data_IF_730238748949
#
_entry.id   IF_730238748949
#
_cell.length_a   1.000
_cell.length_b   1.000
_cell.length_c   1.000
_cell.angle_alpha   90.00
_cell.angle_beta   90.00
_cell.angle_gamma   90.00
#
_symmetry.space_group_name_H-M   'P 1'
#
loop_
_entity.id
_entity.type
_entity.pdbx_description
1 polymer ?
#
# COMPACT_ATOMS: atom_id res chain seq x y z
N UNK A 1 -4.44 -11.44 2.85
CA UNK A 1 -3.33 -10.88 3.12
C UNK A 1 -3.03 -10.15 3.93
N UNK A 2 -3.57 -9.04 4.48
CA UNK A 2 -3.45 -8.01 5.64
C UNK A 2 -3.80 -8.74 6.51
N UNK A 3 -4.58 -9.67 7.16
CA UNK A 3 -4.97 -10.39 8.43
C UNK A 3 -3.93 -11.81 8.50
N UNK A 4 -3.13 -11.97 7.29
CA UNK A 4 -2.41 -13.19 7.64
C UNK A 4 -1.26 -12.71 8.56
N UNK A 5 -0.63 -11.42 7.28
CA UNK A 5 0.56 -10.71 7.69
C UNK A 5 0.49 -10.21 9.34
N UNK A 6 -0.55 -9.71 9.99
CA UNK A 6 -1.04 -9.01 11.00
C UNK A 6 -1.01 -10.48 12.20
N UNK A 7 -1.73 -11.75 11.60
CA UNK A 7 -1.62 -12.66 12.52
C UNK A 7 0.00 -13.10 13.04
N UNK A 8 0.93 -13.54 11.90
CA UNK A 8 2.14 -14.05 12.08
C UNK A 8 2.63 -13.05 13.22
N UNK A 9 2.73 -12.12 12.88
CA UNK A 9 3.46 -11.13 13.37
C UNK A 9 3.10 -10.79 14.99
N UNK A 10 1.64 -10.65 15.34
CA UNK A 10 1.20 -11.55 16.89
C UNK A 10 1.84 -12.64 17.33
N UNK A 11 2.10 -13.71 16.56
CA UNK A 11 2.40 -15.29 17.24
C UNK A 11 3.63 -14.69 17.51
N UNK A 12 4.67 -14.32 16.26
CA UNK A 12 5.83 -14.10 16.81
C UNK A 12 6.61 -13.23 15.92
N UNK A 13 7.05 -11.98 16.15
CA UNK A 13 8.35 -11.92 14.99
C UNK A 13 9.49 -12.63 14.90
N UNK A 14 10.24 -13.20 15.93
CA UNK A 14 11.72 -13.90 16.04
C UNK A 14 11.04 -15.06 15.19
N UNK A 15 10.16 -15.45 14.51
CA UNK A 15 9.74 -16.67 13.43
C UNK A 15 9.53 -15.61 12.01
N UNK A 16 9.69 -14.39 11.71
CA UNK A 16 9.33 -13.57 10.65
C UNK A 16 10.69 -14.28 9.95
N UNK A 17 11.91 -13.98 9.96
CA UNK A 17 12.89 -14.57 9.25
C UNK A 17 12.96 -15.78 8.37
N UNK A 18 12.30 -16.89 9.21
CA UNK A 18 11.96 -18.18 8.88
C UNK A 18 10.84 -18.18 7.90
N UNK A 19 10.22 -17.62 8.36
CA UNK A 19 8.96 -17.88 7.12
C UNK A 19 9.02 -17.34 6.13
N UNK A 20 9.80 -16.07 6.14
CA UNK A 20 10.31 -15.83 5.04
C UNK A 20 10.89 -16.52 3.93
N UNK A 21 11.97 -17.20 4.33
CA UNK A 21 12.95 -18.02 4.29
C UNK A 21 12.06 -19.57 3.71
N UNK A 22 10.89 -19.89 4.36
CA UNK A 22 10.63 -21.06 3.71
C UNK A 22 9.54 -20.65 2.74
N UNK A 23 8.92 -19.28 2.66
CA UNK A 23 8.42 -18.60 1.70
C UNK A 23 8.98 -18.75 0.11
N UNK A 24 10.14 -18.09 0.51
CA UNK A 24 10.98 -17.78 -0.37
C UNK A 24 11.65 -19.32 -0.91
N UNK A 25 11.89 -21.01 -0.26
CA UNK A 25 12.13 -21.98 -0.52
C UNK A 25 10.75 -22.72 -0.75
N UNK A 26 9.58 -22.65 -0.65
CA UNK A 26 8.30 -22.83 -1.53
C UNK A 26 8.14 -22.85 -2.96
N UNK A 27 8.39 -21.08 -3.09
CA UNK A 27 8.21 -20.48 -4.27
C UNK A 27 9.38 -20.74 -5.28
N UNK A 28 10.35 -21.15 -4.90
CA UNK A 28 11.76 -22.00 -5.73
C UNK A 28 11.10 -23.12 -5.92
N UNK A 29 10.55 -23.88 -4.81
CA UNK A 29 10.29 -25.55 -5.66
C UNK A 29 9.06 -25.63 -6.28
N UNK A 30 7.85 -24.47 -6.24
CA UNK A 30 6.78 -24.17 -6.84
C UNK A 30 7.32 -24.07 -8.45
N UNK A 31 8.54 -23.34 -8.39
CA UNK A 31 8.93 -22.88 -9.75
C UNK A 31 9.37 -23.79 -11.45
N UNK A 32 9.63 -25.15 -10.09
CA UNK A 32 10.19 -26.02 -10.83
C UNK A 32 9.04 -27.49 -11.01
N UNK A 33 7.94 -26.91 -10.60
CA UNK A 33 7.33 -28.12 -10.54
C UNK A 33 5.96 -27.59 -11.77
N UNK A 34 5.79 -27.93 -13.08
CA UNK A 34 5.03 -27.21 -14.15
C UNK A 34 3.31 -27.57 -14.09
N UNK A 35 3.28 -28.67 -12.77
CA UNK A 35 1.65 -28.17 -12.42
C UNK A 35 1.20 -27.26 -11.25
N UNK A 36 2.53 -26.89 -10.63
CA UNK A 36 2.22 -25.21 -9.03
C UNK A 36 1.99 -24.37 -10.10
N UNK A 37 0.76 -23.22 -9.69
CA UNK A 37 1.02 -22.17 -9.78
C UNK A 37 1.82 -21.25 -10.09
N UNK A 38 2.22 -20.34 -10.97
CA UNK A 38 3.48 -19.02 -10.35
C UNK A 38 2.71 -18.02 -8.80
N UNK A 39 3.24 -18.28 -8.39
CA UNK A 39 3.25 -17.16 -6.99
C UNK A 39 2.71 -18.33 -6.05
N UNK A 40 2.92 -19.15 -5.87
CA UNK A 40 2.28 -20.26 -5.07
C UNK A 40 1.88 -19.62 -3.94
N UNK A 41 2.82 -19.09 -3.19
CA UNK A 41 3.16 -18.41 -1.52
C UNK A 41 2.27 -17.99 -1.67
N UNK A 42 2.14 -16.78 -2.20
CA UNK A 42 0.76 -15.46 -2.18
C UNK A 42 -0.60 -16.06 -2.24
N UNK A 43 -0.60 -16.97 -3.48
CA UNK A 43 -2.00 -17.47 -3.05
C UNK A 43 -2.55 -18.50 -2.52
N UNK A 44 -1.42 -19.40 -1.53
CA UNK A 44 -1.68 -20.18 -0.55
C UNK A 44 -2.02 -19.07 0.78
N UNK A 45 -1.29 -18.07 0.71
CA UNK A 45 -1.39 -17.09 1.75
C UNK A 45 -2.73 -16.15 1.70
N UNK A 46 -2.76 -16.00 0.43
CA UNK A 46 -4.46 -15.41 0.06
C UNK A 46 -5.76 -16.33 0.48
N UNK A 47 -5.21 -17.61 0.16
CA UNK A 47 -6.96 -18.79 0.36
C UNK A 47 -6.53 -18.84 2.00
N UNK A 48 -5.23 -18.66 2.72
CA UNK A 48 -5.87 -19.16 3.99
C UNK A 48 -6.12 -17.93 4.82
N UNK A 49 -5.82 -17.07 4.21
CA UNK A 49 -6.25 -15.09 5.15
C UNK A 49 -7.90 -15.27 5.57
N UNK A 50 -8.33 -16.22 4.45
CA UNK A 50 -9.94 -16.20 4.97
C UNK A 50 -10.41 -17.25 6.22
N UNK A 51 -9.64 -18.08 6.13
CA UNK A 51 -9.64 -18.49 7.48
C UNK A 51 -9.86 -18.33 8.97
N UNK A 52 -8.55 -17.12 8.70
CA UNK A 52 -7.89 -16.81 10.10
C UNK A 52 -8.86 -15.62 10.30
N UNK A 53 -8.57 -15.27 12.03
CA UNK A 53 -9.56 -14.42 12.37
C UNK A 53 -8.96 -12.90 11.68
N UNK A 54 -10.25 -11.77 12.24
CA UNK A 54 -10.06 -10.66 11.86
C UNK A 54 -9.18 -9.80 12.66
N UNK A 55 -7.77 -9.54 12.45
CA UNK A 55 -6.97 -9.03 13.76
C UNK A 55 -6.96 -7.47 12.90
N UNK A 56 -7.77 -6.94 12.07
CA UNK A 56 -7.41 -5.62 12.28
C UNK A 56 -8.73 -5.03 13.39
N UNK A 57 -8.85 -3.64 13.66
CA UNK A 57 -9.59 -3.56 14.44
C UNK A 57 -11.15 -2.96 14.02
N UNK A 58 -12.04 -3.10 14.21
CA UNK A 58 -13.25 -3.02 13.41
C UNK A 58 -13.02 -0.88 12.53
N UNK A 59 -12.99 -0.35 13.87
CA UNK A 59 -12.77 1.18 13.57
C UNK A 59 -11.69 1.21 12.07
N UNK A 60 -11.01 0.80 11.74
CA UNK A 60 -9.74 0.47 11.16
C UNK A 60 -10.51 0.20 9.68
N UNK A 61 -11.58 -0.85 9.48
CA UNK A 61 -12.32 -1.24 8.64
C UNK A 61 -13.05 -0.19 8.05
N UNK A 62 -14.05 0.05 9.45
CA UNK A 62 -14.94 1.08 8.85
C UNK A 62 -14.24 2.29 7.83
N UNK A 63 -13.33 2.84 8.68
CA UNK A 63 -12.64 3.97 8.48
C UNK A 63 -12.67 3.63 6.37
N UNK A 64 -11.32 2.87 6.59
CA UNK A 64 -11.21 2.09 5.52
C UNK A 64 -12.35 2.13 3.70
N UNK A 65 -13.53 1.57 4.51
CA UNK A 65 -14.85 1.38 3.94
C UNK A 65 -15.36 2.81 3.44
N UNK A 66 -15.25 4.00 4.39
CA UNK A 66 -16.10 4.94 4.43
C UNK A 66 -15.18 5.97 3.36
N UNK A 67 -13.63 6.14 3.86
CA UNK A 67 -13.13 7.16 3.39
C UNK A 67 -11.73 6.71 2.32
N UNK A 68 -11.88 7.50 1.18
CA UNK A 68 -10.80 6.91 0.00
C UNK A 68 -8.92 7.03 0.41
N UNK A 69 -9.25 8.14 1.17
CA UNK A 69 -8.05 8.93 1.80
C UNK A 69 -7.90 8.84 3.20
N UNK A 70 -6.68 7.94 3.56
CA UNK A 70 -5.98 7.86 4.75
C UNK A 70 -4.83 8.61 5.59
N UNK A 71 -4.77 9.34 6.82
CA UNK A 71 -3.17 9.91 6.98
C UNK A 71 -3.36 9.38 8.30
N UNK A 72 -2.18 9.24 8.88
CA UNK A 72 -1.71 8.60 9.94
C UNK A 72 -0.89 9.49 10.39
N UNK A 73 -1.45 10.53 11.67
CA UNK A 73 -0.63 10.90 12.28
C UNK A 73 -0.11 10.83 13.77
N UNK A 74 1.26 10.59 13.75
CA UNK A 74 1.62 10.77 15.29
C UNK A 74 2.76 11.82 15.61
N UNK A 75 2.31 12.66 16.93
CA UNK A 75 2.21 13.97 17.66
C UNK A 75 2.94 13.43 18.62
N UNK A 76 3.44 14.29 18.80
CA UNK A 76 4.48 14.24 20.31
C UNK A 76 4.82 15.71 21.00
N UNK A 77 4.57 15.99 23.07
CA UNK A 77 4.66 16.40 23.43
C UNK A 77 3.53 17.65 23.65
N UNK A 78 3.62 18.93 23.69
CA UNK A 78 2.65 20.08 23.25
C UNK A 78 1.76 19.60 21.47
N UNK A 79 2.25 19.25 20.55
CA UNK A 79 1.80 19.05 19.54
C UNK A 79 0.54 18.11 19.58
N UNK A 80 0.68 17.18 20.43
CA UNK A 80 -0.44 16.52 20.94
C UNK A 80 -1.99 17.46 21.15
N UNK A 81 -1.83 17.80 21.85
CA UNK A 81 -3.14 19.20 22.26
C UNK A 81 -3.45 19.69 20.65
N UNK A 82 -2.14 20.19 20.50
CA UNK A 82 -2.31 21.28 19.47
C UNK A 82 -3.11 20.42 17.97
N UNK A 83 -2.60 19.30 17.99
CA UNK A 83 -3.39 18.56 16.68
C UNK A 83 -4.98 18.48 17.51
N UNK A 84 -4.84 17.35 18.47
CA UNK A 84 -6.33 17.29 19.16
C UNK A 84 -7.64 18.36 18.66
N UNK A 85 -7.22 19.95 19.39
CA UNK A 85 -7.92 21.07 18.87
C UNK A 85 -8.04 21.47 17.30
N UNK A 86 -7.04 21.26 16.55
CA UNK A 86 -6.91 21.52 15.06
C UNK A 86 -8.37 20.69 14.52
N UNK A 87 -7.44 19.40 14.51
CA UNK A 87 -9.00 17.99 14.09
C UNK A 87 -10.61 18.25 14.65
N UNK A 88 -10.91 18.30 15.97
CA UNK A 88 -11.51 18.90 16.64
C UNK A 88 -12.12 20.42 15.58
N UNK A 89 -11.50 20.85 15.41
CA UNK A 89 -12.22 22.03 14.51
C UNK A 89 -12.50 22.12 12.85
N UNK A 90 -11.37 21.48 12.62
CA UNK A 90 -11.31 21.17 10.53
C UNK A 90 -12.51 20.06 10.76
N UNK A 91 -12.64 19.18 11.77
CA UNK A 91 -13.58 17.70 11.42
C UNK A 91 -14.73 18.19 11.90
N UNK A 92 -15.20 19.43 12.25
CA UNK A 92 -16.47 19.83 12.58
C UNK A 92 -17.63 19.64 11.36
N UNK A 93 -17.00 20.23 10.43
CA UNK A 93 -17.42 20.18 9.32
C UNK A 93 -17.20 18.80 8.86
N UNK A 94 -18.74 17.87 9.44
CA UNK A 94 -18.61 16.56 8.58
C UNK A 94 -18.56 15.96 6.81
N UNK A 95 -18.43 16.60 5.99
CA UNK A 95 -18.00 16.28 4.75
C UNK A 95 -16.57 16.58 4.24
N UNK A 96 -15.92 17.44 5.42
CA UNK A 96 -13.95 17.18 5.09
C UNK A 96 -13.50 15.43 5.55
N UNK A 97 -14.58 14.65 6.34
CA UNK A 97 -14.22 13.44 6.46
C UNK A 97 -14.46 13.26 8.30
N UNK A 98 -13.72 12.43 8.45
CA UNK A 98 -13.45 12.28 10.07
C UNK A 98 -11.98 11.93 10.94
N UNK A 99 -11.90 11.78 11.52
CA UNK A 99 -10.73 11.18 12.75
C UNK A 99 -11.53 10.64 13.78
N UNK A 100 -10.00 9.92 14.26
CA UNK A 100 -10.35 9.16 15.84
C UNK A 100 -9.38 8.79 16.42
N UNK A 101 -8.95 9.14 17.75
CA UNK A 101 -7.89 9.12 18.09
C UNK A 101 -7.81 7.56 18.53
N UNK A 102 -6.13 7.27 18.60
CA UNK A 102 -5.45 5.53 18.81
C UNK A 102 -5.29 5.65 20.02
N UNK A 103 -5.58 4.60 20.91
CA UNK A 103 -4.74 4.63 22.19
C UNK A 103 -3.62 3.41 21.61
N UNK A 104 -2.50 2.39 22.62
CA UNK A 104 -1.84 2.30 22.22
C UNK A 104 -1.91 1.14 21.36
N UNK A 105 -3.03 0.11 21.64
CA UNK A 105 -3.28 -1.22 20.82
C UNK A 105 -3.74 -0.43 19.40
N UNK A 106 -4.17 0.29 19.21
CA UNK A 106 -5.15 0.84 17.78
C UNK A 106 -3.53 1.30 17.25
N UNK A 107 -3.02 2.16 17.87
CA UNK A 107 -1.80 3.31 17.32
C UNK A 107 -1.01 2.07 16.58
N UNK A 108 -0.13 0.71 17.30
CA UNK A 108 0.28 -0.26 16.81
C UNK A 108 -0.09 -1.08 15.64
N UNK A 109 -1.60 -0.88 15.53
CA UNK A 109 -2.95 -1.51 14.92
C UNK A 109 -2.35 -0.66 13.31
N UNK A 110 -2.57 0.55 13.63
CA UNK A 110 -2.37 1.77 12.21
C UNK A 110 -0.77 1.70 11.85
N UNK A 111 0.33 1.47 12.73
CA UNK A 111 1.69 1.40 11.90
C UNK A 111 2.13 0.31 11.56
N UNK A 112 1.05 -0.79 11.68
CA UNK A 112 1.31 -1.88 11.16
C UNK A 112 0.53 -2.17 9.95
N UNK A 113 -0.41 -1.50 9.92
CA UNK A 113 -1.50 -1.68 8.48
C UNK A 113 -0.82 -1.16 7.09
N UNK A 114 0.53 0.23 7.99
CA UNK A 114 1.20 0.70 6.83
C UNK A 114 2.01 -0.14 5.95
N UNK A 115 2.41 -0.94 6.73
CA UNK A 115 3.60 -2.36 5.79
C UNK A 115 2.63 -3.26 5.27
N UNK A 116 1.48 -3.61 5.58
CA UNK A 116 0.86 -4.63 4.84
C UNK A 116 -0.07 -3.67 4.02
N UNK A 117 -0.03 -2.55 3.41
CA UNK A 117 -0.16 -1.78 2.16
C UNK A 117 0.66 -1.83 1.36
N UNK A 118 1.90 -1.22 1.98
CA UNK A 118 2.68 -1.50 1.25
C UNK A 118 3.22 -2.28 0.14
N UNK A 119 2.97 -4.21 0.95
CA UNK A 119 2.93 -5.15 -0.28
C UNK A 119 1.19 -5.28 -1.35
N UNK A 120 0.42 -4.41 -0.91
CA UNK A 120 -1.06 -4.79 -1.46
C UNK A 120 -1.02 -4.81 -3.17
N UNK A 121 -0.18 -4.39 -3.61
CA UNK A 121 0.16 -4.59 -4.98
C UNK A 121 0.82 -6.00 -5.48
N UNK A 122 1.93 -6.15 -4.49
CA UNK A 122 2.43 -7.74 -4.86
C UNK A 122 1.59 -8.61 -4.86
N UNK A 123 0.84 -8.39 -3.76
CA UNK A 123 -0.34 -9.76 -3.39
C UNK A 123 -1.64 -9.30 -4.82
N UNK A 124 -1.96 -8.41 -5.08
CA UNK A 124 -2.41 -8.26 -5.81
C UNK A 124 -2.49 -8.95 -7.22
N UNK A 125 -1.26 -8.42 -8.11
CA UNK A 125 -0.74 -9.07 -9.26
C UNK A 125 -0.75 -10.49 -9.15
N UNK A 126 -0.21 -11.03 -7.98
CA UNK A 126 0.26 -12.76 -7.88
C UNK A 126 -1.15 -13.15 -7.64
N UNK A 127 -2.16 -12.78 -7.15
CA UNK A 127 -4.04 -13.31 -7.36
C UNK A 127 -4.21 -13.07 -8.95
N UNK A 128 -4.27 -12.37 -9.29
CA UNK A 128 -4.65 -11.58 -10.78
C UNK A 128 -3.86 -11.68 -11.46
N UNK A 129 -3.07 -13.15 -11.87
CA UNK A 129 -2.08 -12.93 -12.99
C UNK A 129 -2.44 -12.88 -14.88
N UNK A 130 -4.15 -13.19 -14.14
CA UNK A 130 -4.69 -12.78 -15.84
C UNK A 130 -4.73 -11.79 -16.32
N UNK A 131 -4.83 -11.12 -15.49
CA UNK A 131 -5.37 -9.77 -15.73
C UNK A 131 -4.11 -8.17 -15.34
N UNK A 132 -3.38 -8.76 -15.06
CA UNK A 132 -2.40 -8.40 -14.39
C UNK A 132 -0.67 -8.46 -15.20
N UNK A 133 0.30 -7.82 -15.49
CA UNK A 133 1.38 -7.67 -16.38
C UNK A 133 2.48 -7.88 -15.05
N UNK A 134 2.22 -6.40 -14.87
CA UNK A 134 3.12 -6.40 -13.77
C UNK A 134 2.99 -5.13 -13.41
N UNK A 135 3.58 -4.27 -11.86
CA UNK A 135 3.71 -3.02 -11.37
C UNK A 135 4.53 -1.91 -11.69
N UNK A 136 4.64 -1.29 -12.28
CA UNK A 136 5.45 0.18 -11.84
C UNK A 136 5.63 0.66 -10.78
N UNK A 137 6.47 0.69 -9.78
CA UNK A 137 7.04 0.87 -8.77
C UNK A 137 7.79 2.08 -8.70
N UNK A 138 7.06 3.11 -8.59
CA UNK A 138 7.73 4.54 -8.41
C UNK A 138 8.23 5.24 -7.29
N UNK A 139 9.08 6.08 -6.83
CA UNK A 139 9.61 6.91 -5.52
C UNK A 139 9.55 8.16 -6.01
N UNK A 140 8.44 9.07 -5.58
CA UNK A 140 8.46 10.42 -6.21
C UNK A 140 8.85 11.75 -5.08
N UNK A 141 9.80 12.31 -5.45
CA UNK A 141 9.59 13.57 -4.92
C UNK A 141 9.63 14.93 -5.78
N UNK A 142 8.40 15.18 -5.51
CA UNK A 142 8.15 16.60 -5.47
C UNK A 142 8.84 18.06 -5.22
N UNK A 143 8.41 18.75 -5.77
CA UNK A 143 9.42 19.88 -5.29
C UNK A 143 8.10 20.55 -4.30
N UNK A 144 8.80 21.51 -3.03
CA UNK A 144 8.15 21.37 -1.77
C UNK A 144 6.79 22.25 -1.76
N UNK A 145 6.49 23.13 -2.58
CA UNK A 145 5.03 23.30 -2.94
C UNK A 145 4.54 23.31 -4.31
N UNK A 146 4.53 21.96 -4.40
CA UNK A 146 3.45 21.38 -5.59
C UNK A 146 2.82 21.03 -4.59
N UNK A 147 1.65 21.31 -5.51
CA UNK A 147 0.15 21.24 -4.87
C UNK A 147 -0.83 19.94 -5.52
N UNK A 148 0.07 20.00 -7.08
CA UNK A 148 -0.57 18.74 -7.71
C UNK A 148 0.02 17.25 -7.75
N UNK A 149 0.21 16.97 -6.77
CA UNK A 149 0.87 15.93 -6.18
C UNK A 149 0.55 14.17 -6.91
N UNK A 150 -0.33 14.20 -7.81
CA UNK A 150 -0.59 13.16 -8.40
C UNK A 150 -0.55 13.00 -9.78
N UNK A 151 0.19 11.94 -10.78
CA UNK A 151 0.08 12.01 -12.23
C UNK A 151 -0.32 12.86 -12.92
N UNK A 152 0.05 13.36 -13.76
CA UNK A 152 -0.56 13.73 -14.92
C UNK A 152 -0.50 13.00 -16.24
N UNK A 153 -1.31 11.78 -16.29
CA UNK A 153 -1.35 10.98 -17.91
C UNK A 153 -1.87 11.06 -18.93
N UNK A 154 -1.41 11.47 -20.01
CA UNK A 154 -1.66 11.18 -21.09
C UNK A 154 -2.69 9.68 -21.44
N UNK A 155 -4.53 10.00 -21.76
CA UNK A 155 -5.13 9.00 -21.60
C UNK A 155 -4.76 7.46 -22.52
N UNK A 156 -4.13 7.58 -23.44
CA UNK A 156 -3.38 6.03 -23.82
C UNK A 156 -2.41 5.96 -23.05
N UNK A 157 -1.33 6.14 -22.14
CA UNK A 157 -1.06 5.43 -20.83
C UNK A 157 -1.59 5.40 -19.76
N UNK A 158 -2.58 6.47 -19.03
CA UNK A 158 -3.61 6.07 -18.13
C UNK A 158 -4.36 4.82 -18.61
N UNK A 159 -5.05 4.39 -19.86
CA UNK A 159 -5.88 3.50 -20.02
C UNK A 159 -5.09 2.17 -19.60
N UNK A 160 -3.91 2.19 -19.79
CA UNK A 160 -3.04 0.80 -19.84
C UNK A 160 -3.02 0.29 -18.14
N UNK A 161 -3.21 1.04 -17.31
CA UNK A 161 -2.89 1.12 -16.25
C UNK A 161 -4.46 0.69 -15.77
N UNK A 162 -4.37 -0.44 -14.77
CA UNK A 162 -5.63 -1.26 -13.95
C UNK A 162 -6.16 -0.77 -12.88
N UNK A 163 -4.98 -0.40 -11.79
CA UNK A 163 -4.90 0.52 -10.14
C UNK A 163 -4.06 0.99 -10.22
N UNK A 164 -4.11 2.09 -9.27
CA UNK A 164 -3.29 3.04 -9.25
C UNK A 164 -3.08 3.13 -7.40
N UNK A 165 -2.04 2.98 -6.59
CA UNK A 165 -1.60 2.99 -5.24
C UNK A 165 -1.01 3.96 -5.14
N UNK A 166 -1.30 4.79 -3.97
CA UNK A 166 -0.39 6.14 -3.34
C UNK A 166 -0.33 5.88 -1.63
N UNK A 167 0.63 5.54 -1.36
CA UNK A 167 1.18 6.02 0.08
C UNK A 167 2.53 7.07 -0.02
N UNK A 168 2.65 7.42 1.05
CA UNK A 168 3.99 8.19 1.12
C UNK A 168 4.22 8.89 3.03
N UNK A 169 5.25 9.21 2.76
CA UNK A 169 5.62 9.87 3.78
C UNK A 169 5.57 11.66 3.81
N UNK A 170 4.32 12.38 4.31
CA UNK A 170 3.68 13.26 4.16
C UNK A 170 5.12 14.52 4.75
N UNK A 171 5.67 14.17 5.75
CA UNK A 171 7.05 15.14 5.92
C UNK A 171 8.32 14.86 5.16
N UNK A 172 8.91 14.42 4.11
CA UNK A 172 9.47 13.75 3.52
C UNK A 172 9.18 14.36 2.04
N UNK A 173 7.93 14.47 1.50
CA UNK A 173 7.10 14.94 0.24
C UNK A 173 7.61 13.90 -0.74
N UNK A 174 7.93 12.80 -0.41
CA UNK A 174 8.40 11.46 -1.09
C UNK A 174 7.01 10.63 -1.02
N UNK A 175 6.73 10.15 -2.63
CA UNK A 175 5.52 9.43 -2.51
C UNK A 175 6.04 8.41 -3.08
N UNK A 176 5.31 6.74 -2.60
CA UNK A 176 5.45 5.51 -3.28
C UNK A 176 4.44 5.27 -4.08
N UNK A 177 4.10 5.17 -5.72
CA UNK A 177 3.16 5.45 -6.27
C UNK A 177 3.47 4.14 -6.88
N UNK A 178 2.67 2.70 -6.56
CA UNK A 178 2.75 1.50 -7.56
C UNK A 178 1.42 1.50 -8.80
N UNK A 179 1.89 1.20 -9.55
CA UNK A 179 1.01 1.19 -10.45
C UNK A 179 0.74 -0.36 -11.53
N UNK A 180 -0.86 -0.56 -11.17
CA UNK A 180 -1.05 -2.09 -11.69
C UNK A 180 -0.91 -2.02 -12.77
N UNK A 181 -0.12 -2.71 -14.13
CA UNK A 181 -0.01 -2.81 -15.42
C UNK A 181 -1.59 -3.78 -16.10
N UNK A 182 -2.14 -3.51 -17.21
CA UNK A 182 -3.28 -4.47 -17.92
C UNK A 182 -2.03 -5.68 -18.36
N UNK A 183 -2.55 -6.55 -17.89
CA UNK A 183 -1.86 -7.87 -19.22
C UNK A 183 -2.00 -7.19 -20.74
N UNK A 184 -1.00 -7.63 -20.58
CA UNK A 184 -0.48 -7.35 -22.66
C UNK A 184 0.34 -6.38 -22.75
N UNK A 185 0.77 -5.49 -22.21
CA UNK A 185 1.30 -4.09 -21.99
C UNK A 185 3.01 -3.93 -21.79
N UNK A 186 4.16 -3.74 -22.00
CA UNK A 186 5.41 -3.66 -22.03
C UNK A 186 5.31 -2.51 -20.72
N UNK A 187 5.89 -3.00 -19.29
CA UNK A 187 5.79 -2.08 -17.88
C UNK A 187 7.23 -1.45 -18.19
N UNK A 188 8.54 -1.82 -19.09
CA UNK A 188 9.29 -0.87 -19.06
C UNK A 188 9.15 0.07 -19.92
N UNK A 189 8.36 0.45 -20.91
CA UNK A 189 8.01 1.37 -22.07
C UNK A 189 7.03 2.23 -20.81
N UNK A 190 6.11 1.94 -20.25
CA UNK A 190 5.14 2.17 -19.08
C UNK A 190 5.82 3.44 -18.32
N UNK A 191 7.10 2.77 -18.35
CA UNK A 191 8.03 3.08 -16.88
C UNK A 191 8.65 4.51 -17.55
N UNK A 192 9.14 4.13 -18.84
CA UNK A 192 9.98 5.20 -19.23
C UNK A 192 9.20 6.20 -19.81
N UNK A 193 8.15 6.27 -20.21
CA UNK A 193 7.03 7.17 -20.67
C UNK A 193 6.73 7.76 -19.33
N UNK A 194 6.68 7.72 -18.26
CA UNK A 194 6.10 7.91 -17.49
C UNK A 194 7.48 8.93 -16.40
N UNK A 195 8.67 8.58 -16.15
CA UNK A 195 9.72 8.99 -16.51
C UNK A 195 10.06 10.13 -17.10
N UNK A 196 9.76 10.23 -18.24
CA UNK A 196 9.18 12.06 -19.08
C UNK A 196 8.49 12.43 -18.58
N UNK A 197 7.43 11.99 -18.39
CA UNK A 197 6.85 13.14 -17.45
C UNK A 197 6.98 13.51 -16.27
N UNK A 198 7.52 13.01 -15.47
CA UNK A 198 8.18 13.60 -14.50
C UNK A 198 9.51 14.42 -14.45
N UNK A 199 10.16 14.43 -15.17
CA UNK A 199 11.30 15.13 -15.85
C UNK A 199 10.64 16.53 -16.29
N UNK A 200 9.60 16.16 -17.12
CA UNK A 200 8.92 17.87 -17.47
C UNK A 200 8.27 18.31 -16.08
N UNK A 201 8.05 17.66 -15.20
CA UNK A 201 7.79 18.35 -13.76
C UNK A 201 8.55 18.99 -12.91
N UNK A 202 10.19 18.61 -13.05
CA UNK A 202 11.08 18.53 -12.50
C UNK A 202 10.94 17.78 -11.17
N UNK A 203 10.36 17.19 -11.17
CA UNK A 203 10.46 15.65 -10.17
C UNK A 203 11.71 14.61 -9.83
N UNK A 204 12.46 14.28 -8.73
CA UNK A 204 13.06 13.53 -8.88
C UNK A 204 12.43 11.72 -8.23
N UNK A 205 12.97 10.91 -8.83
CA UNK A 205 12.66 9.44 -8.47
C UNK A 205 13.96 8.47 -8.67
#
# INVERSE_FOLDING_TARGET
GKDTFWYIKHVGTEYLPKLFSLKAWADRVAKKLPFMPHHFSEKFLQGTSKLMPKHLPQIMWDYRNQYEHHLILKMGGKGVEEAREYLKEYFADKSKGAYFECDADLAQAAMLLRFAVASAAIRYRSVHEKEVEDIVALDIALKRNEEDWFEQLPPELDNKILHKLYYGHFMCHVFHQDYVIKKGYNCEEIEEEMLKILDQRGAEY
#
